data_IF_221275188612
#
_entry.id   IF_221275188612
#
_cell.length_a   1.000
_cell.length_b   1.000
_cell.length_c   1.000
_cell.angle_alpha   90.00
_cell.angle_beta   90.00
_cell.angle_gamma   90.00
#
_symmetry.space_group_name_H-M   'P 1'
#
loop_
_entity.id
_entity.type
_entity.pdbx_description
1 polymer ?
#
# COMPACT_ATOMS: atom_id res chain seq x y z
N UNK A 1 6.90 3.53 28.44
CA UNK A 1 6.42 2.77 26.58
C UNK A 1 8.00 2.25 26.67
N UNK A 2 7.95 1.20 27.22
CA UNK A 2 9.05 0.02 26.66
C UNK A 2 8.84 -1.22 26.08
N UNK A 3 7.77 -1.66 25.51
CA UNK A 3 7.04 -2.70 25.14
C UNK A 3 7.61 -3.06 23.94
N UNK A 4 8.36 -4.03 23.70
CA UNK A 4 9.04 -3.97 22.51
C UNK A 4 8.45 -4.95 21.25
N UNK A 5 7.08 -4.88 21.32
CA UNK A 5 6.32 -5.04 20.54
C UNK A 5 5.77 -4.25 19.46
N UNK A 6 5.72 -2.57 20.08
CA UNK A 6 5.79 -1.70 19.44
C UNK A 6 6.84 -0.81 19.23
N UNK A 7 6.94 -0.17 18.13
CA UNK A 7 8.16 0.90 18.14
C UNK A 7 7.94 1.97 17.16
N UNK A 8 8.04 2.88 17.60
CA UNK A 8 7.88 4.26 16.84
C UNK A 8 9.02 4.88 16.50
N UNK A 9 9.61 4.44 15.57
CA UNK A 9 10.43 4.73 14.72
C UNK A 9 11.09 6.21 14.71
N UNK A 10 9.77 7.53 14.64
CA UNK A 10 10.04 8.28 13.92
C UNK A 10 10.97 8.49 12.79
N UNK A 11 11.30 9.86 12.14
CA UNK A 11 11.67 9.75 10.82
C UNK A 11 12.95 8.85 10.86
N UNK A 12 12.58 7.95 9.54
CA UNK A 12 13.53 7.14 8.97
C UNK A 12 13.96 7.80 7.52
N UNK A 13 14.77 7.23 6.78
CA UNK A 13 15.53 7.60 5.87
C UNK A 13 15.22 6.93 4.49
N UNK A 14 15.15 6.94 3.55
CA UNK A 14 14.79 6.22 2.36
C UNK A 14 14.97 4.85 2.35
N UNK A 15 16.70 4.80 2.59
CA UNK A 15 16.78 3.21 2.91
C UNK A 15 16.47 2.57 4.00
N UNK A 16 16.28 3.34 5.07
CA UNK A 16 15.31 2.48 6.03
C UNK A 16 14.18 2.34 5.93
N UNK A 17 13.54 3.03 5.33
CA UNK A 17 12.07 2.65 5.10
C UNK A 17 11.62 1.82 3.65
N UNK A 18 13.14 1.76 2.79
CA UNK A 18 12.92 0.22 1.92
C UNK A 18 13.43 -0.93 2.88
N UNK A 19 13.96 -1.01 3.23
CA UNK A 19 14.88 -2.14 4.27
C UNK A 19 13.01 -2.46 5.02
N UNK A 20 12.43 -1.48 5.73
CA UNK A 20 11.00 -2.21 6.39
C UNK A 20 10.11 -2.90 5.62
N UNK A 21 9.74 -2.07 4.26
CA UNK A 21 8.75 -2.65 3.74
C UNK A 21 9.05 -4.12 3.17
N UNK A 22 10.56 -4.07 2.54
CA UNK A 22 10.92 -5.31 2.23
C UNK A 22 11.20 -6.98 3.36
N UNK A 23 11.63 -6.27 4.87
CA UNK A 23 11.46 -6.68 5.76
C UNK A 23 9.91 -7.28 6.71
N UNK A 24 8.84 -6.76 6.50
CA UNK A 24 7.77 -6.27 6.55
C UNK A 24 6.97 -7.83 6.38
N UNK A 25 6.50 -8.56 7.46
CA UNK A 25 5.66 -9.07 6.94
C UNK A 25 4.52 -8.68 6.47
N UNK A 26 4.18 -8.04 6.56
CA UNK A 26 2.82 -7.06 5.88
C UNK A 26 3.05 -5.16 6.69
N UNK A 27 2.44 -4.69 5.11
CA UNK A 27 2.42 -3.27 6.04
C UNK A 27 0.81 -2.79 5.44
N UNK A 28 0.62 -2.05 7.15
CA UNK A 28 -0.97 -1.65 7.04
C UNK A 28 -1.24 -0.18 6.83
N UNK A 29 -2.34 0.29 5.71
CA UNK A 29 -2.40 1.72 5.68
C UNK A 29 -3.78 2.22 5.26
N UNK A 30 -4.51 2.12 6.60
CA UNK A 30 -5.77 2.39 6.86
C UNK A 30 -6.20 3.95 7.41
N UNK A 31 -6.01 4.08 6.18
CA UNK A 31 -5.77 5.69 5.97
C UNK A 31 -7.68 6.08 5.36
N UNK A 32 -8.20 7.27 5.86
CA UNK A 32 -9.71 7.88 6.24
C UNK A 32 -9.75 8.28 4.71
N UNK A 33 -8.75 9.09 3.71
CA UNK A 33 -8.71 9.84 2.86
C UNK A 33 -7.41 10.08 1.97
N UNK A 34 -7.65 9.83 0.79
CA UNK A 34 -6.56 9.92 -0.08
C UNK A 34 -6.28 10.34 -1.43
N UNK A 35 -4.99 10.49 -2.10
CA UNK A 35 -4.75 11.01 -2.98
C UNK A 35 -4.61 9.76 -4.06
N UNK A 36 -3.39 8.68 -3.78
CA UNK A 36 -3.21 8.57 -4.92
C UNK A 36 -2.76 6.59 -4.53
N UNK A 37 -2.60 6.79 -3.10
CA UNK A 37 -2.08 5.51 -1.96
C UNK A 37 -0.62 4.92 -2.70
N UNK A 38 0.24 6.19 -2.55
CA UNK A 38 1.24 5.73 -2.75
C UNK A 38 2.35 4.62 -2.09
N UNK A 39 2.29 4.97 -0.65
CA UNK A 39 2.83 3.77 0.04
C UNK A 39 2.27 2.57 -0.24
N UNK A 40 1.36 1.93 0.10
CA UNK A 40 0.75 0.48 -0.23
C UNK A 40 1.46 0.07 -1.78
N UNK A 41 1.54 1.08 -3.10
CA UNK A 41 2.31 0.60 -3.93
C UNK A 41 3.76 0.29 -4.19
N UNK A 42 3.93 1.31 -3.00
CA UNK A 42 5.92 1.06 -2.91
C UNK A 42 5.86 -0.43 -2.10
N UNK A 43 4.72 -0.51 -1.29
CA UNK A 43 4.90 -2.10 -0.56
C UNK A 43 4.66 -2.92 -1.14
N UNK A 44 4.03 -3.57 -2.29
CA UNK A 44 4.01 -4.02 -3.08
C UNK A 44 5.27 -4.15 -4.14
N UNK A 45 5.42 -3.27 -4.68
CA UNK A 45 6.90 -3.02 -5.55
C UNK A 45 8.01 -4.17 -4.93
N UNK A 46 8.07 -4.01 -3.21
CA UNK A 46 8.80 -4.73 -2.83
C UNK A 46 8.40 -6.32 -2.62
N UNK A 47 7.59 -6.64 -2.80
CA UNK A 47 6.72 -7.94 -2.57
C UNK A 47 6.29 -8.01 -1.48
N UNK A 48 5.41 -6.64 -0.69
CA UNK A 48 5.03 -7.15 0.93
C UNK A 48 3.59 -6.98 0.78
N UNK A 49 2.63 -7.65 0.88
CA UNK A 49 1.74 -7.69 1.47
C UNK A 49 1.00 -6.19 2.41
N UNK A 50 -0.46 -5.99 1.65
CA UNK A 50 -0.84 -4.80 2.13
C UNK A 50 -2.12 -5.24 2.65
N UNK A 51 -2.52 -4.41 3.58
CA UNK A 51 -3.82 -4.31 4.19
C UNK A 51 -4.27 -2.58 4.32
N UNK A 52 -4.98 -2.30 3.77
CA UNK A 52 -5.12 -0.36 2.71
C UNK A 52 -7.30 -0.57 3.55
N UNK A 53 -7.60 0.74 3.70
CA UNK A 53 -8.88 1.22 3.91
C UNK A 53 -9.33 0.59 2.62
N UNK A 54 -10.71 0.10 3.19
CA UNK A 54 -11.84 0.10 2.08
C UNK A 54 -12.46 1.33 0.89
N UNK A 55 -11.76 1.86 0.48
CA UNK A 55 -12.74 3.09 -0.33
C UNK A 55 -11.59 2.97 -1.93
N UNK A 56 -12.18 3.87 -2.57
CA UNK A 56 -12.42 3.75 -4.23
C UNK A 56 -11.24 3.96 -4.62
N UNK A 57 -10.41 5.19 -4.19
CA UNK A 57 -8.87 5.20 -4.97
C UNK A 57 -8.22 3.35 -4.08
N UNK A 58 -8.11 3.24 -3.55
CA UNK A 58 -7.82 1.98 -3.28
C UNK A 58 -8.15 0.90 -4.11
N UNK A 59 -9.13 0.39 -4.20
CA UNK A 59 -9.44 -0.72 -4.90
C UNK A 59 -9.53 -0.06 -6.58
N UNK A 60 -9.39 1.03 -7.16
CA UNK A 60 -8.90 1.22 -7.96
C UNK A 60 -7.43 1.05 -8.73
N UNK A 61 -6.75 1.33 -7.16
CA UNK A 61 -4.96 1.33 -7.97
C UNK A 61 -4.48 -0.51 -7.33
N UNK A 62 -5.47 -0.66 -6.34
CA UNK A 62 -5.10 -2.00 -6.02
C UNK A 62 -5.40 -3.57 -6.62
N UNK A 63 -6.55 -3.07 -6.46
CA UNK A 63 -7.63 -4.22 -6.95
C UNK A 63 -7.09 -5.68 -6.67
N UNK A 64 -6.90 -6.42 -6.92
CA UNK A 64 -6.92 -7.71 -6.31
C UNK A 64 -5.51 -8.27 -5.45
N UNK A 65 -4.51 -6.96 -5.20
CA UNK A 65 -3.06 -7.10 -4.83
C UNK A 65 -2.95 -6.52 -3.54
N UNK A 66 -4.69 -6.12 -2.64
CA UNK A 66 -5.02 -5.91 -1.71
C UNK A 66 -5.18 -6.66 -0.60
N UNK A 67 -5.69 -6.74 0.70
CA UNK A 67 -6.49 -6.66 1.65
C UNK A 67 -7.28 -5.41 2.40
N UNK A 68 -8.35 -5.38 1.95
CA UNK A 68 -8.79 -3.85 2.56
C UNK A 68 -9.99 -4.46 3.80
N UNK A 69 -9.56 -3.09 3.95
CA UNK A 69 -10.48 -3.48 5.53
C UNK A 69 -11.46 -1.95 5.76
N UNK A 70 -12.39 -2.29 6.61
CA UNK A 70 -13.10 -0.58 7.12
C UNK A 70 -11.92 0.25 7.79
N UNK A 71 -11.83 1.52 7.56
CA UNK A 71 -10.87 2.05 8.31
C UNK A 71 -11.56 2.73 9.46
N UNK A 72 -12.78 2.65 9.98
CA UNK A 72 -13.40 2.80 11.32
C UNK A 72 -14.10 1.83 12.20
N UNK A 73 -13.83 0.69 11.08
CA UNK A 73 -13.97 -0.83 12.24
C UNK A 73 -12.70 -1.15 12.58
N UNK A 74 -12.21 -1.11 13.88
CA UNK A 74 -10.95 -1.62 14.37
C UNK A 74 -11.60 -3.14 14.96
N UNK A 75 -12.22 -3.95 14.19
CA UNK A 75 -12.55 -5.19 14.43
C UNK A 75 -12.32 -5.97 12.87
N UNK A 76 -12.71 -5.13 12.08
CA UNK A 76 -12.81 -5.27 10.38
C UNK A 76 -10.89 -4.97 10.10
N UNK A 77 -10.06 -4.02 10.66
CA UNK A 77 -8.85 -4.31 10.56
C UNK A 77 -8.15 -4.90 11.10
N UNK A 78 -8.56 -5.95 12.40
CA UNK A 78 -7.75 -6.53 12.89
C UNK A 78 -8.29 -7.71 12.24
N UNK A 79 -8.89 -8.18 11.81
CA UNK A 79 -9.46 -9.83 11.02
C UNK A 79 -8.31 -9.60 9.39
N UNK A 80 -8.11 -8.32 9.19
CA UNK A 80 -7.44 -8.14 7.78
C UNK A 80 -5.94 -8.42 7.89
N UNK A 81 -5.86 -8.01 9.33
CA UNK A 81 -4.17 -7.96 9.62
C UNK A 81 -3.85 -9.43 9.80
N UNK A 82 -4.78 -10.36 10.90
CA UNK A 82 -4.70 -11.64 11.05
C UNK A 82 -5.09 -12.70 9.93
N UNK A 83 -5.90 -12.05 8.90
CA UNK A 83 -5.66 -13.03 7.85
C UNK A 83 -4.48 -12.88 6.63
N UNK A 84 -4.51 -11.51 6.32
CA UNK A 84 -2.92 -11.57 5.82
C UNK A 84 -1.83 -11.97 6.14
N UNK A 85 -1.34 -11.78 7.39
CA UNK A 85 -0.58 -12.22 8.61
C UNK A 85 -0.34 -14.02 8.71
N UNK A 86 -1.37 -14.66 8.20
CA UNK A 86 -1.41 -15.86 8.17
C UNK A 86 -1.54 -16.78 6.92
N UNK A 87 -1.83 -15.46 5.51
CA UNK A 87 -1.67 -16.40 4.61
C UNK A 87 -0.52 -16.88 3.66
N UNK A 88 0.04 -18.22 3.70
CA UNK A 88 1.74 -18.38 2.72
C UNK A 88 1.61 -17.46 1.99
N UNK A 89 2.89 -16.74 1.86
CA UNK A 89 3.28 -15.87 1.01
C UNK A 89 4.89 -16.56 -0.23
N UNK A 90 3.87 -17.40 -0.89
CA UNK A 90 4.49 -17.82 -1.88
C UNK A 90 5.88 -17.24 -2.63
N UNK A 91 6.39 -17.46 -4.01
CA UNK A 91 6.95 -17.07 -4.81
C UNK A 91 6.68 -16.29 -6.09
N UNK A 92 5.36 -17.09 -6.67
CA UNK A 92 4.38 -16.90 -7.51
C UNK A 92 3.46 -15.43 -7.42
N UNK A 93 3.19 -15.42 -5.52
CA UNK A 93 2.62 -14.02 -4.79
C UNK A 93 3.32 -13.04 -5.06
N UNK A 94 4.19 -13.65 -4.75
CA UNK A 94 5.47 -12.15 -4.48
C UNK A 94 5.79 -11.65 -5.87
N UNK A 95 5.83 -12.15 -6.75
CA UNK A 95 6.03 -11.77 -8.78
C UNK A 95 5.06 -10.98 -8.33
N UNK A 96 3.69 -11.59 -8.18
CA UNK A 96 2.35 -10.63 -8.61
C UNK A 96 2.43 -9.12 -7.88
N UNK A 97 2.56 -9.56 -6.65
CA UNK A 97 2.42 -7.90 -6.58
C UNK A 97 3.59 -7.11 -6.44
N UNK A 98 4.83 -7.99 -6.74
CA UNK A 98 6.30 -6.91 -7.48
C UNK A 98 5.51 -6.26 -8.92
N UNK A 99 5.14 -7.20 -9.44
CA UNK A 99 4.87 -6.68 -10.97
C UNK A 99 3.88 -5.76 -11.01
N UNK A 100 2.65 -5.42 -10.03
CA UNK A 100 1.28 -4.88 -9.78
C UNK A 100 2.26 -3.14 -9.40
N UNK A 101 3.04 -3.57 -8.54
CA UNK A 101 3.57 -2.12 -7.93
C UNK A 101 4.20 -1.51 -8.42
N UNK A 102 5.38 -2.21 -9.53
CA UNK A 102 5.85 -1.67 -10.00
C UNK A 102 5.54 -1.40 -11.56
N UNK A 103 4.23 -1.25 -11.33
CA UNK A 103 3.53 -0.53 -13.12
C UNK A 103 2.67 0.19 -12.58
N UNK A 104 2.97 1.44 -11.27
CA UNK A 104 2.04 2.42 -11.20
C UNK A 104 3.64 3.29 -10.43
N UNK A 105 4.44 4.03 -11.45
CA UNK A 105 5.31 4.77 -10.88
C UNK A 105 4.86 6.47 -10.56
N UNK A 106 4.98 7.11 -9.93
CA UNK A 106 5.10 8.78 -10.01
C UNK A 106 4.97 9.42 -11.22
N UNK A 107 6.15 8.96 -12.13
CA UNK A 107 5.90 9.65 -13.65
C UNK A 107 4.77 9.34 -14.47
N UNK A 108 4.13 8.16 -14.08
CA UNK A 108 2.90 7.74 -14.27
C UNK A 108 1.99 8.84 -13.63
N UNK A 109 1.51 9.12 -12.27
CA UNK A 109 0.85 9.76 -11.55
C UNK A 109 0.77 11.37 -12.28
N UNK A 110 2.44 11.59 -12.52
CA UNK A 110 2.14 13.13 -13.44
C UNK A 110 2.03 13.16 -14.86
N UNK A 111 2.32 11.76 -15.34
CA UNK A 111 1.65 12.09 -16.80
C UNK A 111 0.22 11.91 -17.02
N UNK A 112 -0.71 11.23 -15.88
CA UNK A 112 -2.18 11.11 -15.87
C UNK A 112 -2.76 12.46 -15.19
N UNK A 113 -2.12 13.44 -14.69
CA UNK A 113 -2.73 14.18 -14.17
C UNK A 113 -2.10 15.61 -15.10
N UNK A 114 -1.18 15.52 -15.60
CA UNK A 114 -0.65 16.33 -16.89
C UNK A 114 -1.56 16.18 -18.07
N UNK A 115 -2.09 15.02 -18.59
CA UNK A 115 -3.21 14.88 -19.59
C UNK A 115 -4.12 15.54 -19.34
N UNK A 116 -4.95 15.32 -17.57
CA UNK A 116 -6.35 15.49 -17.64
C UNK A 116 -6.33 17.45 -17.49
N UNK A 117 -5.06 17.82 -17.35
CA UNK A 117 -5.17 19.34 -17.17
C UNK A 117 -5.34 20.16 -19.03
N UNK A 118 -4.30 18.79 -19.34
CA UNK A 118 -4.36 19.23 -20.79
C UNK A 118 -5.66 19.50 -22.00
N UNK A 119 -6.39 18.15 -21.36
CA UNK A 119 -7.91 18.00 -21.70
C UNK A 119 -8.71 19.47 -21.44
N UNK A 120 -8.63 19.57 -20.60
CA UNK A 120 -9.50 20.25 -19.56
C UNK A 120 -9.39 21.88 -19.95
N UNK A 121 -7.62 22.23 -20.65
CA UNK A 121 -7.60 23.62 -21.05
C UNK A 121 -7.46 23.72 -22.52
N UNK A 122 -8.12 22.37 -23.34
CA UNK A 122 -8.10 22.87 -24.77
C UNK A 122 -9.75 22.69 -25.05
N UNK A 123 -11.04 22.44 -24.35
CA UNK A 123 -12.35 22.98 -24.48
C UNK A 123 -12.62 24.10 -24.00
#
# INVERSE_FOLDING_TARGET
MNDRRLIFTGFVTDIELKWLYQNARLSVYVSMDEGYGMPPLESLALGTPVVVSDIDVMRENLGIHATYADPTDVASIAQAMTYEASTELTQERIQSLRAHGSSLTWAQVVSSIRHAAEEFVND
#
